data_IF_589965689922
#
_entry.id   IF_589965689922
#
_cell.length_a   1.000
_cell.length_b   1.000
_cell.length_c   1.000
_cell.angle_alpha   90.00
_cell.angle_beta   90.00
_cell.angle_gamma   90.00
#
_symmetry.space_group_name_H-M   'P 1'
#
loop_
_entity.id
_entity.type
_entity.pdbx_description
1 polymer ?
#
# COMPACT_ATOMS: atom_id res chain seq x y z
N UNK A 1 18.68 6.52 34.18
CA UNK A 1 17.21 5.66 33.35
C UNK A 1 17.19 7.01 32.60
N UNK A 2 17.97 7.09 31.08
CA UNK A 2 17.56 7.63 29.97
C UNK A 2 16.69 7.51 29.73
N UNK A 3 15.61 8.39 29.28
CA UNK A 3 14.42 7.90 28.30
C UNK A 3 14.47 8.08 27.06
N UNK A 4 14.05 7.23 26.71
CA UNK A 4 14.02 6.74 25.28
C UNK A 4 12.61 7.15 25.22
N UNK A 5 12.76 8.36 24.14
CA UNK A 5 11.52 8.59 22.79
C UNK A 5 11.53 7.43 22.06
N UNK A 6 10.35 6.85 22.27
CA UNK A 6 9.98 6.01 21.04
C UNK A 6 9.59 7.11 19.98
N UNK A 7 10.70 7.72 18.72
CA UNK A 7 9.87 7.90 17.66
C UNK A 7 9.87 7.17 16.72
N UNK A 8 8.10 7.39 16.83
CA UNK A 8 7.59 6.10 15.66
C UNK A 8 8.14 6.95 14.11
N UNK A 9 9.13 6.09 13.67
CA UNK A 9 9.94 6.48 12.15
C UNK A 9 9.03 5.50 11.23
N UNK A 10 8.04 6.81 10.45
CA UNK A 10 7.80 6.54 9.44
C UNK A 10 8.36 6.08 8.66
N UNK A 11 7.64 4.94 7.82
CA UNK A 11 8.72 4.18 6.60
C UNK A 11 7.92 4.51 5.13
N UNK A 12 8.52 5.37 4.77
CA UNK A 12 7.97 5.47 3.35
C UNK A 12 8.56 4.06 1.99
N UNK A 13 7.93 3.12 1.50
CA UNK A 13 8.16 1.96 0.41
C UNK A 13 7.35 2.39 -0.87
N UNK A 14 8.01 2.36 -1.71
CA UNK A 14 7.91 2.62 -2.51
C UNK A 14 8.23 1.78 -3.86
N UNK A 15 6.93 1.26 -4.57
CA UNK A 15 7.29 0.23 -5.68
C UNK A 15 7.12 0.57 -6.78
N UNK A 16 7.80 0.25 -8.00
CA UNK A 16 7.86 0.78 -9.39
C UNK A 16 7.37 -0.56 -9.87
N UNK A 17 6.35 -0.41 -10.95
CA UNK A 17 5.67 -1.14 -12.05
C UNK A 17 6.18 -0.46 -13.22
N UNK A 18 6.68 -1.72 -14.06
CA UNK A 18 7.24 -0.72 -15.25
C UNK A 18 7.38 -2.38 -16.36
N UNK A 19 7.41 -1.96 -17.22
CA UNK A 19 7.31 -3.07 -18.64
C UNK A 19 8.49 -3.18 -18.93
N UNK A 20 8.89 -4.48 -18.74
CA UNK A 20 10.06 -5.31 -19.15
C UNK A 20 10.53 -6.22 -20.36
N UNK A 21 10.44 -5.73 -21.44
CA UNK A 21 10.10 -6.82 -22.37
C UNK A 21 9.22 -6.53 -22.52
N UNK A 22 7.46 -7.53 -22.97
CA UNK A 22 6.65 -7.97 -22.82
C UNK A 22 5.62 -8.31 -21.87
N UNK A 23 6.50 -8.03 -20.41
CA UNK A 23 5.60 -8.29 -19.21
C UNK A 23 5.54 -7.32 -18.26
N UNK A 24 5.11 -6.94 -17.39
CA UNK A 24 4.86 -6.48 -16.34
C UNK A 24 5.32 -7.07 -15.82
N UNK A 25 6.15 -6.12 -14.79
CA UNK A 25 7.11 -5.97 -13.21
C UNK A 25 7.02 -5.13 -12.80
N UNK A 26 7.30 -5.55 -11.13
CA UNK A 26 6.58 -4.71 -10.08
C UNK A 26 7.97 -5.43 -8.75
N UNK A 27 8.37 -3.90 -8.86
CA UNK A 27 10.08 -4.50 -8.06
C UNK A 27 9.62 -3.25 -6.66
N UNK A 28 10.34 -3.25 -5.50
CA UNK A 28 10.90 -2.13 -4.45
C UNK A 28 11.83 -1.29 -5.08
N UNK A 29 11.30 0.00 -5.90
CA UNK A 29 12.06 0.69 -5.68
C UNK A 29 13.16 1.32 -4.93
N UNK A 30 12.48 2.33 -3.83
CA UNK A 30 13.47 2.03 -2.32
C UNK A 30 12.71 1.73 -1.13
N UNK A 31 12.75 2.39 -0.49
CA UNK A 31 12.48 2.13 0.90
C UNK A 31 13.62 2.99 2.11
N UNK A 32 12.71 3.95 2.49
CA UNK A 32 12.82 5.00 3.16
C UNK A 32 12.31 5.18 4.59
N UNK A 33 12.78 6.07 5.78
CA UNK A 33 12.46 6.59 7.13
C UNK A 33 12.15 7.81 6.26
N UNK A 34 11.36 8.46 6.93
CA UNK A 34 10.89 9.72 7.15
C UNK A 34 10.71 10.32 8.58
N UNK A 35 11.81 11.25 8.64
CA UNK A 35 12.20 11.82 9.93
C UNK A 35 11.15 12.95 10.03
N UNK A 36 10.81 13.41 9.56
CA UNK A 36 9.98 14.86 9.33
C UNK A 36 8.25 14.59 8.87
N UNK A 37 7.90 13.59 9.22
CA UNK A 37 6.60 13.32 8.74
C UNK A 37 6.02 12.76 7.63
N UNK A 38 4.69 12.41 7.17
CA UNK A 38 4.07 12.24 6.38
C UNK A 38 3.47 13.38 5.41
N UNK A 39 4.17 14.46 5.22
CA UNK A 39 3.95 15.76 4.50
C UNK A 39 3.92 15.67 2.84
N UNK A 40 2.98 15.37 2.37
CA UNK A 40 3.39 16.27 0.88
C UNK A 40 5.23 16.17 -0.18
N UNK A 41 5.39 17.06 0.91
CA UNK A 41 6.65 17.63 1.09
C UNK A 41 7.22 17.06 1.03
N UNK A 42 7.59 16.33 2.25
CA UNK A 42 8.66 15.37 2.76
C UNK A 42 9.09 13.74 1.71
N UNK A 43 7.44 14.00 1.51
CA UNK A 43 7.51 12.50 0.43
C UNK A 43 7.87 12.42 -1.21
N UNK A 44 7.52 14.05 -1.84
CA UNK A 44 7.92 14.18 -3.04
C UNK A 44 9.29 14.84 -2.90
N UNK A 45 10.08 15.13 -1.96
CA UNK A 45 12.23 15.55 -1.70
C UNK A 45 12.27 13.93 -1.60
N UNK A 46 12.07 13.14 -0.54
CA UNK A 46 12.69 12.06 -0.77
C UNK A 46 12.57 10.98 -2.15
N UNK A 47 11.35 11.10 -3.08
CA UNK A 47 11.17 10.55 -4.39
C UNK A 47 12.06 11.32 -5.51
N UNK A 48 11.88 12.68 -5.57
CA UNK A 48 12.94 13.43 -6.04
C UNK A 48 14.07 13.32 -5.92
N UNK A 49 15.27 13.50 -5.18
CA UNK A 49 15.89 12.76 -4.32
C UNK A 49 16.83 11.37 -5.05
N UNK A 50 16.07 10.64 -4.84
CA UNK A 50 16.28 9.14 -4.91
C UNK A 50 15.95 9.23 -7.24
N UNK A 51 15.05 9.98 -7.95
CA UNK A 51 15.25 9.81 -8.95
C UNK A 51 16.49 10.43 -9.61
N UNK A 52 16.38 12.08 -9.23
CA UNK A 52 18.19 12.67 -9.46
C UNK A 52 19.34 12.07 -9.23
N UNK A 53 19.79 11.20 -8.35
CA UNK A 53 20.90 10.34 -7.46
C UNK A 53 20.84 9.85 -8.50
N UNK A 54 19.85 8.75 -9.15
CA UNK A 54 19.69 7.45 -10.48
C UNK A 54 19.69 8.12 -11.79
N UNK A 55 19.58 9.27 -11.97
CA UNK A 55 19.54 9.73 -13.10
C UNK A 55 18.08 9.30 -13.83
N UNK A 56 17.16 9.17 -13.40
CA UNK A 56 15.81 8.67 -13.68
C UNK A 56 14.93 9.93 -14.66
N UNK A 57 14.85 9.25 -15.64
CA UNK A 57 14.01 10.59 -16.60
C UNK A 57 12.05 10.88 -16.01
N UNK A 58 11.70 11.42 -15.54
CA UNK A 58 10.45 11.56 -14.79
C UNK A 58 9.75 11.72 -16.16
N UNK A 59 10.10 11.82 -17.61
CA UNK A 59 8.96 11.58 -18.35
C UNK A 59 8.34 9.60 -18.32
N UNK A 60 9.08 8.91 -17.59
CA UNK A 60 9.08 7.77 -17.39
C UNK A 60 7.78 7.39 -16.27
N UNK A 61 7.77 8.32 -15.81
CA UNK A 61 6.68 8.25 -14.71
C UNK A 61 5.70 8.22 -15.46
N UNK A 62 5.01 7.29 -16.15
CA UNK A 62 3.83 7.75 -16.31
C UNK A 62 2.25 7.41 -15.22
N UNK A 63 2.45 7.07 -14.39
CA UNK A 63 1.55 6.44 -13.32
C UNK A 63 1.87 6.83 -11.72
N UNK A 64 1.02 7.01 -10.86
CA UNK A 64 0.87 6.93 -9.71
C UNK A 64 -0.27 6.12 -9.03
N UNK A 65 0.25 5.40 -8.17
CA UNK A 65 -1.06 4.74 -6.99
C UNK A 65 -1.08 4.82 -5.90
N UNK A 66 -1.36 5.85 -5.10
CA UNK A 66 -1.44 6.39 -3.59
C UNK A 66 -2.95 5.71 -2.92
N UNK A 67 -2.71 5.62 -1.45
CA UNK A 67 -3.70 5.17 -0.49
C UNK A 67 -5.02 6.25 -0.39
N UNK A 68 -4.65 7.32 -1.04
CA UNK A 68 -5.77 8.45 -0.98
C UNK A 68 -5.43 9.45 0.10
N UNK A 69 -4.62 9.01 1.27
CA UNK A 69 -4.16 10.52 2.05
C UNK A 69 -4.51 11.72 1.84
N UNK A 70 -4.76 12.52 2.66
CA UNK A 70 -4.80 14.15 1.85
C UNK A 70 -3.38 14.22 1.44
N UNK A 71 -2.03 13.94 2.26
CA UNK A 71 -0.91 14.21 1.97
C UNK A 71 -0.24 13.56 0.37
N UNK A 72 -1.05 12.35 -0.36
CA UNK A 72 -1.14 11.89 -1.29
C UNK A 72 -2.07 12.92 -2.70
N UNK A 73 -3.31 13.20 -2.40
CA UNK A 73 -4.23 13.55 -3.17
C UNK A 73 -4.63 14.85 -3.14
N UNK A 74 -4.12 16.04 -1.83
CA UNK A 74 -4.38 16.81 -2.02
C UNK A 74 -4.29 17.98 -3.16
N UNK A 75 -5.60 18.44 -3.67
CA UNK A 75 -5.61 19.30 -4.70
C UNK A 75 -4.84 20.52 -4.64
N UNK A 76 -4.16 20.53 -4.05
CA UNK A 76 -3.72 22.30 -3.81
C UNK A 76 -1.80 21.94 -3.54
N UNK A 77 -2.23 20.81 -2.75
CA UNK A 77 -0.62 20.84 -1.98
C UNK A 77 -0.09 19.25 -2.00
N UNK A 78 -1.00 18.16 -2.73
CA UNK A 78 -0.92 16.51 -2.76
C UNK A 78 0.29 16.72 -3.50
N UNK A 79 0.96 14.98 -3.35
CA UNK A 79 2.21 15.07 -3.78
C UNK A 79 1.68 14.26 -5.40
N UNK A 80 0.80 13.90 -5.33
CA UNK A 80 0.39 13.76 -6.91
C UNK A 80 0.08 15.05 -7.57
N UNK A 81 -0.08 16.22 -7.48
CA UNK A 81 0.02 17.74 -8.30
C UNK A 81 1.38 17.62 -8.36
N UNK A 82 2.51 17.96 -6.91
CA UNK A 82 3.79 18.01 -7.75
C UNK A 82 4.47 17.31 -8.55
N UNK A 83 4.23 15.80 -8.49
CA UNK A 83 4.77 14.49 -9.59
C UNK A 83 3.79 15.18 -10.90
N UNK A 84 2.97 15.58 -11.11
CA UNK A 84 2.10 16.28 -12.77
C UNK A 84 3.07 17.60 -12.94
N UNK A 85 3.97 18.58 -12.04
CA UNK A 85 4.33 19.64 -12.44
C UNK A 85 5.56 18.89 -13.14
N UNK A 86 6.22 17.81 -12.43
CA UNK A 86 7.33 16.82 -13.59
C UNK A 86 6.62 16.48 -14.43
N UNK A 87 6.12 16.03 -14.63
CA UNK A 87 5.33 15.25 -15.66
C UNK A 87 3.79 15.26 -15.91
N UNK A 88 3.15 16.23 -16.70
CA UNK A 88 1.54 16.14 -16.92
C UNK A 88 1.20 15.52 -17.51
N UNK A 89 1.64 14.40 -18.27
CA UNK A 89 0.72 13.53 -18.57
C UNK A 89 0.75 12.20 -17.78
N UNK A 90 1.36 12.47 -16.62
CA UNK A 90 1.24 11.03 -15.66
C UNK A 90 -0.19 11.14 -15.05
N UNK A 91 -0.97 10.08 -14.94
CA UNK A 91 -2.22 9.28 -14.22
C UNK A 91 -1.96 8.57 -12.85
N UNK A 92 -2.96 9.51 -12.38
CA UNK A 92 -3.02 9.56 -10.72
C UNK A 92 -3.95 8.42 -10.13
N UNK A 93 -4.28 7.18 -9.39
CA UNK A 93 -5.06 6.28 -9.21
C UNK A 93 -5.04 6.28 -7.87
N UNK A 94 -5.95 6.16 -7.06
CA UNK A 94 -6.26 5.44 -5.88
C UNK A 94 -5.98 4.14 -5.85
N UNK A 95 -5.41 3.98 -4.83
CA UNK A 95 -5.04 2.50 -4.47
C UNK A 95 -6.71 1.68 -4.56
N UNK A 96 -6.47 0.01 -5.34
CA UNK A 96 -7.23 -1.19 -4.96
C UNK A 96 -8.11 -1.07 -3.59
N UNK A 97 -6.58 -1.22 -2.40
CA UNK A 97 -7.12 -1.19 -1.21
C UNK A 97 -7.56 -0.04 -0.44
N UNK A 98 -7.91 0.98 -0.86
CA UNK A 98 -8.74 1.97 -0.37
C UNK A 98 -10.08 1.98 -1.15
N UNK A 99 -10.14 1.57 -2.18
CA UNK A 99 -11.38 2.04 -2.62
C UNK A 99 -12.04 0.44 -2.84
N UNK A 100 -11.31 -0.43 -2.51
CA UNK A 100 -11.94 -1.75 -1.49
C UNK A 100 -12.56 -1.48 0.23
N UNK A 101 -11.89 -0.63 0.84
CA UNK A 101 -12.09 0.02 1.97
C UNK A 101 -13.42 0.87 2.06
N UNK A 102 -12.97 1.65 0.87
CA UNK A 102 -14.25 2.77 0.82
C UNK A 102 -15.35 2.07 0.05
N UNK A 103 -15.59 1.17 -0.36
CA UNK A 103 -16.55 -0.03 -0.91
C UNK A 103 -17.30 -0.52 0.30
N UNK A 104 -16.31 -0.95 0.86
CA UNK A 104 -16.82 -2.11 2.30
C UNK A 104 -18.05 -0.98 3.17
N UNK A 105 -17.76 0.07 3.04
CA UNK A 105 -18.12 1.19 3.79
C UNK A 105 -20.14 1.60 3.28
N UNK A 106 -20.09 0.87 2.11
CA UNK A 106 -21.27 1.01 1.31
C UNK A 106 -22.22 -0.20 1.12
N UNK A 107 -21.47 -1.13 1.66
CA UNK A 107 -22.18 -2.56 1.19
C UNK A 107 -23.48 -2.38 2.12
N UNK A 108 -24.46 -3.13 1.61
CA UNK A 108 -25.89 -4.00 1.49
C UNK A 108 -25.59 -4.87 2.86
N UNK A 109 -26.90 -4.19 3.97
CA UNK A 109 -26.54 -4.73 5.83
C UNK A 109 -26.57 -6.61 5.58
N UNK A 110 -26.98 -7.04 4.27
CA UNK A 110 -26.56 -8.97 3.86
C UNK A 110 -25.12 -8.94 3.89
N UNK A 111 -24.40 -8.19 2.86
CA UNK A 111 -22.67 -8.52 2.83
C UNK A 111 -22.19 -7.81 3.55
N UNK A 112 -22.54 -6.73 4.72
CA UNK A 112 -21.45 -6.52 5.77
C UNK A 112 -21.50 -7.37 6.26
N UNK A 113 -22.77 -7.84 6.55
CA UNK A 113 -23.00 -9.60 7.71
C UNK A 113 -22.15 -10.25 7.42
N UNK A 114 -21.87 -10.80 6.59
CA UNK A 114 -20.89 -11.88 5.46
C UNK A 114 -19.77 -11.03 5.84
N UNK A 115 -19.21 -9.76 5.22
CA UNK A 115 -17.67 -9.52 5.51
C UNK A 115 -17.71 -9.52 7.24
N UNK A 116 -18.48 -9.05 7.90
CA UNK A 116 -18.03 -9.66 9.17
C UNK A 116 -17.95 -10.50 10.29
N UNK A 117 -18.20 -11.40 9.26
CA UNK A 117 -18.23 -12.96 9.78
C UNK A 117 -16.89 -13.46 8.89
N UNK A 118 -16.56 -13.22 7.77
CA UNK A 118 -15.14 -13.12 7.40
C UNK A 118 -13.97 -12.83 8.07
N UNK A 119 -14.19 -11.31 8.41
CA UNK A 119 -13.32 -10.52 9.71
C UNK A 119 -13.04 -11.73 10.67
N UNK A 120 -13.98 -11.94 11.22
CA UNK A 120 -13.92 -12.90 12.34
C UNK A 120 -12.98 -14.28 12.25
N UNK A 121 -12.97 -15.05 11.07
CA UNK A 121 -12.92 -15.99 10.96
C UNK A 121 -11.35 -15.67 10.51
N UNK A 122 -11.10 -14.66 9.89
CA UNK A 122 -9.51 -14.54 9.57
C UNK A 122 -8.68 -14.01 10.89
N UNK A 123 -9.39 -13.28 11.90
CA UNK A 123 -9.00 -13.09 13.31
C UNK A 123 -8.68 -14.15 14.11
N UNK A 124 -10.02 -15.34 13.98
CA UNK A 124 -9.51 -16.09 14.84
C UNK A 124 -8.20 -17.30 14.50
N UNK A 125 -8.30 -17.77 13.39
CA UNK A 125 -7.09 -18.18 12.16
C UNK A 125 -6.20 -17.22 12.89
N UNK A 126 -5.83 -16.10 12.54
CA UNK A 126 -4.45 -15.44 13.15
C UNK A 126 -3.92 -14.91 14.56
N UNK A 127 -5.44 -15.29 15.43
CA UNK A 127 -4.88 -15.18 16.61
C UNK A 127 -3.97 -16.39 17.65
N UNK A 128 -3.55 -17.16 17.00
CA UNK A 128 -2.62 -18.43 17.19
C UNK A 128 -2.33 -19.40 16.52
N UNK A 129 -0.84 -19.59 16.67
CA UNK A 129 -0.04 -20.42 15.65
C UNK A 129 -0.76 -21.82 15.44
N UNK A 130 -1.89 -22.16 16.95
CA UNK A 130 -2.60 -23.84 16.32
C UNK A 130 -3.65 -23.41 15.47
N UNK A 131 -4.67 -22.08 15.85
CA UNK A 131 -5.36 -22.24 14.93
C UNK A 131 -5.35 -22.00 12.95
N UNK A 132 -3.66 -21.05 13.11
CA UNK A 132 -3.25 -21.27 11.47
C UNK A 132 -3.27 -22.68 11.29
N UNK A 133 -2.56 -23.27 11.83
CA UNK A 133 -1.91 -24.97 11.64
C UNK A 133 -3.38 -25.81 11.47
N UNK A 134 -4.37 -25.59 12.21
CA UNK A 134 -5.72 -26.25 11.88
C UNK A 134 -6.17 -25.64 10.52
N UNK A 135 -6.26 -24.52 10.14
CA UNK A 135 -6.52 -24.46 9.14
C UNK A 135 -6.20 -24.30 8.03
N UNK A 136 -4.87 -24.64 7.79
CA UNK A 136 -3.61 -25.11 6.84
C UNK A 136 -4.55 -26.74 6.90
N UNK A 137 -4.51 -27.04 7.81
CA UNK A 137 -5.21 -29.21 7.43
C UNK A 137 -6.40 -28.53 6.77
N UNK A 138 -7.16 -28.31 7.59
CA UNK A 138 -8.68 -27.88 7.04
C UNK A 138 -8.78 -27.53 5.52
N UNK A 139 -8.03 -26.69 4.50
CA UNK A 139 -7.36 -26.74 3.70
C UNK A 139 -7.47 -27.89 2.81
N UNK A 140 -5.99 -28.39 3.14
CA UNK A 140 -5.40 -29.70 2.10
C UNK A 140 -6.93 -30.78 2.74
N UNK A 141 -7.37 -31.13 3.44
CA UNK A 141 -8.20 -32.03 3.40
C UNK A 141 -9.87 -31.54 2.68
N UNK A 142 -9.53 -30.10 2.03
CA UNK A 142 -10.98 -30.21 1.23
C UNK A 142 -10.27 -29.78 -0.34
N UNK A 143 -9.17 -29.94 -0.62
CA UNK A 143 -8.21 -29.92 -1.56
C UNK A 143 -8.11 -28.34 -2.46
N UNK A 144 -7.78 -27.74 -1.40
CA UNK A 144 -7.83 -26.20 -1.51
C UNK A 144 -6.31 -25.69 -1.77
N UNK A 145 -6.24 -25.22 -2.91
CA UNK A 145 -4.91 -24.57 -3.70
C UNK A 145 -4.58 -22.88 -2.82
N UNK A 146 -4.94 -22.96 -1.76
CA UNK A 146 -4.56 -22.11 -0.74
C UNK A 146 -4.90 -22.62 0.64
N UNK A 147 -3.77 -22.00 1.10
CA UNK A 147 -3.43 -22.29 2.73
C UNK A 147 -3.47 -21.84 3.63
N UNK A 148 -3.12 -20.16 3.33
CA UNK A 148 -3.30 -19.16 4.14
C UNK A 148 -4.14 -18.08 3.71
N UNK A 149 -5.01 -17.54 4.40
CA UNK A 149 -5.10 -16.05 4.02
C UNK A 149 -4.03 -14.66 3.95
N UNK A 150 -3.86 -14.31 2.76
CA UNK A 150 -2.98 -13.29 2.26
C UNK A 150 -3.73 -11.86 2.72
N UNK A 151 -4.14 -11.91 4.31
CA UNK A 151 -4.28 -10.49 4.70
C UNK A 151 -3.66 -9.85 6.00
N UNK A 152 -2.66 -9.23 5.80
CA UNK A 152 -2.11 -8.52 6.59
C UNK A 152 -2.79 -6.80 6.40
N UNK A 153 -3.96 -6.94 7.09
CA UNK A 153 -4.85 -5.70 7.09
C UNK A 153 -4.24 -4.92 8.60
#
# INVERSE_FOLDING_TARGET
MSHVEWVEVLKLIVYVRYIGGDIIQEEIFYSQSLRAGTTSEGIFNSISNFVEKNDLDWKKLIGLCTDGIPAMVGVQSGLAKKLKEKNSAMASTYCVILRQALASKTLPQKLRQTLDWVIRIVNYTESSALNSRLFTLLCEDLDSNHTKFFCSI
#
